data_IF_521108291573
#
_entry.id   IF_521108291573
#
_cell.length_a   1.000
_cell.length_b   1.000
_cell.length_c   1.000
_cell.angle_alpha   90.00
_cell.angle_beta   90.00
_cell.angle_gamma   90.00
#
_symmetry.space_group_name_H-M   'P 1'
#
loop_
_entity.id
_entity.type
_entity.pdbx_description
1 polymer ?
#
# COMPACT_ATOMS: atom_id res chain seq x y z
N UNK A 1 -10.16 -3.04 -2.00
CA UNK A 1 -10.22 -2.19 -2.81
C UNK A 1 -8.80 -1.30 -3.05
N UNK A 2 -8.42 -0.42 -3.49
CA UNK A 2 -7.55 0.97 -2.91
C UNK A 2 -7.96 1.86 -2.46
N UNK A 3 -7.52 2.44 -0.99
CA UNK A 3 -7.94 3.64 -0.50
C UNK A 3 -7.02 4.82 -0.41
N UNK A 4 -7.24 6.13 -0.63
CA UNK A 4 -6.52 7.02 -0.47
C UNK A 4 -7.06 8.08 0.32
N UNK A 5 -5.87 8.48 1.28
CA UNK A 5 -6.48 9.47 2.44
C UNK A 5 -5.73 10.79 1.77
N UNK A 6 -6.06 11.75 2.27
CA UNK A 6 -5.63 13.59 2.43
C UNK A 6 -5.25 14.02 3.85
N UNK A 7 -4.60 14.36 4.19
CA UNK A 7 -3.97 15.19 5.79
C UNK A 7 -3.68 16.14 5.21
N UNK A 8 -3.37 17.23 6.00
CA UNK A 8 -2.99 18.66 5.84
C UNK A 8 -1.76 18.59 6.82
N UNK A 9 -0.35 18.06 6.10
CA UNK A 9 0.89 18.08 6.68
C UNK A 9 1.06 19.91 5.93
N UNK A 10 2.46 20.30 7.01
CA UNK A 10 2.70 21.26 7.37
C UNK A 10 3.96 21.16 5.75
N UNK A 11 4.18 20.24 5.23
CA UNK A 11 5.10 19.91 4.38
C UNK A 11 4.47 18.93 3.15
N UNK A 12 4.39 19.18 1.72
CA UNK A 12 3.35 17.78 0.90
C UNK A 12 4.50 16.70 0.72
N UNK A 13 3.54 15.62 0.61
CA UNK A 13 4.68 14.74 0.48
C UNK A 13 3.59 13.26 0.74
N UNK A 14 4.16 12.28 0.67
CA UNK A 14 3.54 10.28 1.09
C UNK A 14 3.73 10.48 2.07
N UNK A 15 2.46 10.47 2.91
CA UNK A 15 1.92 9.91 4.33
C UNK A 15 2.37 8.60 4.52
N UNK A 16 1.79 7.40 4.71
CA UNK A 16 1.78 6.21 4.43
C UNK A 16 1.57 5.51 3.08
N UNK A 17 2.19 4.58 2.50
CA UNK A 17 1.50 3.53 1.73
C UNK A 17 1.56 2.06 2.48
N UNK A 18 0.09 1.50 2.16
CA UNK A 18 -0.32 0.64 2.57
C UNK A 18 -0.30 0.08 1.57
N UNK A 19 -0.19 -1.41 1.83
CA UNK A 19 0.20 -2.63 0.90
C UNK A 19 -0.43 -3.58 1.52
N UNK A 20 -1.63 -4.36 0.68
CA UNK A 20 -2.40 -5.74 1.28
C UNK A 20 -2.21 -6.95 0.39
N UNK A 21 -1.81 -7.92 1.38
CA UNK A 21 -1.21 -8.95 1.40
C UNK A 21 -2.29 -9.69 0.72
N UNK A 22 -1.85 -10.82 0.04
CA UNK A 22 -2.94 -12.05 -0.22
C UNK A 22 -3.82 -13.00 1.14
N UNK A 23 -2.98 -13.15 1.97
CA UNK A 23 -3.87 -13.65 3.07
C UNK A 23 -3.23 -13.33 4.24
N UNK A 24 -3.70 -13.78 5.50
CA UNK A 24 -3.33 -13.44 7.20
C UNK A 24 -2.04 -14.21 6.75
N UNK A 25 -2.32 -15.73 6.67
CA UNK A 25 -0.08 -15.67 6.36
C UNK A 25 0.29 -15.27 5.66
N UNK A 26 -0.13 -14.92 4.30
CA UNK A 26 1.30 -13.96 3.64
C UNK A 26 1.58 -12.53 4.68
N UNK A 27 0.71 -12.02 5.51
CA UNK A 27 0.97 -10.82 6.29
C UNK A 27 1.97 -11.27 7.36
N UNK A 28 1.98 -12.83 8.08
CA UNK A 28 2.77 -12.85 9.09
C UNK A 28 4.19 -13.23 8.61
N UNK A 29 3.93 -13.91 7.87
CA UNK A 29 5.52 -14.47 6.94
C UNK A 29 6.07 -13.18 6.17
N UNK A 30 5.67 -11.95 5.99
CA UNK A 30 5.96 -10.78 5.38
C UNK A 30 6.71 -9.98 6.60
N UNK A 31 5.58 -10.37 8.05
CA UNK A 31 6.38 -9.43 8.99
C UNK A 31 7.41 -10.46 9.64
N UNK A 32 7.72 -11.33 9.83
CA UNK A 32 8.50 -12.50 10.22
C UNK A 32 10.20 -12.07 9.28
N UNK A 33 9.80 -11.99 7.43
CA UNK A 33 11.06 -11.45 7.03
C UNK A 33 11.68 -10.21 7.20
N UNK A 34 10.58 -9.32 7.49
CA UNK A 34 10.93 -7.85 8.04
C UNK A 34 11.96 -8.38 9.39
N UNK A 35 11.46 -8.40 10.32
CA UNK A 35 12.24 -8.63 11.75
C UNK A 35 13.28 -9.58 11.21
N UNK A 36 13.65 -10.46 10.54
CA UNK A 36 14.51 -11.70 10.65
C UNK A 36 15.94 -10.55 9.62
N UNK A 37 14.89 -9.57 8.57
CA UNK A 37 16.22 -8.88 7.96
C UNK A 37 16.71 -7.51 9.19
N UNK A 38 16.19 -7.43 10.07
CA UNK A 38 16.28 -6.63 11.54
C UNK A 38 16.17 -4.95 11.03
N UNK A 39 14.46 -5.08 10.61
CA UNK A 39 13.65 -4.36 10.46
C UNK A 39 12.28 -4.29 11.66
N UNK A 40 12.11 -3.31 11.89
CA UNK A 40 11.22 -3.12 13.12
C UNK A 40 9.08 -2.52 12.68
N UNK A 41 8.74 -2.57 13.72
CA UNK A 41 7.42 -2.34 12.93
C UNK A 41 6.31 -2.41 14.70
N UNK A 42 5.12 -1.53 14.33
CA UNK A 42 4.25 -1.10 15.34
C UNK A 42 2.97 -1.39 14.44
N UNK A 43 1.81 -2.42 15.56
CA UNK A 43 1.18 -2.23 15.31
C UNK A 43 -0.48 -1.38 15.51
N UNK A 44 -1.04 -0.53 14.41
CA UNK A 44 -1.76 0.41 14.25
C UNK A 44 -3.30 0.04 13.65
N UNK A 45 -4.00 0.83 14.08
CA UNK A 45 -5.75 0.89 13.52
C UNK A 45 -6.37 2.20 13.64
N UNK A 46 -5.81 3.05 12.93
CA UNK A 46 -6.09 4.32 12.68
C UNK A 46 -6.24 4.33 11.52
N UNK A 47 -6.94 3.41 10.79
CA UNK A 47 -7.41 4.41 9.33
C UNK A 47 -8.81 3.06 9.08
N UNK A 48 -9.49 4.01 8.60
CA UNK A 48 -10.80 3.92 8.53
C UNK A 48 -11.10 3.03 7.35
N UNK A 49 -11.81 1.99 7.98
CA UNK A 49 -12.04 0.69 6.66
C UNK A 49 -11.23 -0.61 6.11
N UNK A 50 -10.17 -0.13 7.18
CA UNK A 50 -8.80 -1.20 7.10
C UNK A 50 -9.08 -1.83 8.68
N UNK A 51 -8.43 -3.32 8.76
CA UNK A 51 -8.10 -3.49 9.95
C UNK A 51 -6.97 -3.40 10.40
N UNK A 52 -6.07 -4.23 11.43
CA UNK A 52 -4.79 -3.84 11.85
C UNK A 52 -4.30 -4.03 10.55
N UNK A 53 -3.20 -2.89 11.19
CA UNK A 53 -1.62 -2.63 10.04
C UNK A 53 -0.39 -2.86 11.01
N UNK A 54 0.48 -3.76 9.95
CA UNK A 54 1.85 -3.44 10.66
C UNK A 54 2.44 -2.66 9.95
N UNK A 55 3.17 -1.27 10.90
CA UNK A 55 3.47 -0.27 9.46
C UNK A 55 5.25 -0.26 10.53
N UNK A 56 5.79 0.16 9.42
CA UNK A 56 7.28 -0.41 9.56
C UNK A 56 7.74 0.76 8.33
N UNK A 57 9.29 1.15 8.21
CA UNK A 57 9.75 1.73 7.50
C UNK A 57 10.82 1.30 6.73
N UNK A 58 11.28 2.01 5.64
CA UNK A 58 12.68 1.20 4.73
C UNK A 58 13.60 1.85 4.81
N UNK A 59 14.78 2.28 4.29
CA UNK A 59 16.08 2.59 4.60
C UNK A 59 16.08 4.23 4.36
N UNK A 60 15.61 4.65 3.48
CA UNK A 60 14.86 6.03 3.35
C UNK A 60 13.91 6.49 4.31
N UNK A 61 13.62 5.93 5.06
CA UNK A 61 12.42 6.51 6.32
C UNK A 61 11.27 6.59 5.43
N UNK A 62 10.47 6.24 4.45
CA UNK A 62 9.37 5.75 4.05
C UNK A 62 8.12 5.20 4.86
N UNK A 63 7.01 5.78 5.16
CA UNK A 63 6.23 4.65 5.85
C UNK A 63 5.64 3.76 4.98
N UNK A 64 5.68 2.36 5.66
CA UNK A 64 5.12 1.12 5.02
C UNK A 64 4.24 0.69 5.77
N UNK A 65 3.02 0.23 5.28
CA UNK A 65 2.28 -0.40 6.05
C UNK A 65 1.66 -1.94 5.74
N UNK A 66 1.34 -3.10 6.09
CA UNK A 66 1.27 -4.11 5.87
C UNK A 66 -0.27 -5.03 6.45
N UNK A 67 -1.31 -5.07 6.03
CA UNK A 67 -2.66 -5.44 6.12
C UNK A 67 -3.15 -6.55 5.42
N UNK A 68 -4.28 -7.06 5.82
CA UNK A 68 -4.97 -8.18 5.59
C UNK A 68 -6.21 -7.74 5.33
N UNK A 69 -6.79 -7.57 6.34
CA UNK A 69 -8.10 -6.96 7.19
C UNK A 69 -8.70 -5.58 6.42
N UNK A 70 -10.10 -6.07 5.86
CA UNK A 70 -10.30 -4.62 5.04
C UNK A 70 -11.93 -4.87 4.57
N UNK A 71 -12.58 -3.87 4.70
CA UNK A 71 -13.72 -4.04 4.10
C UNK A 71 -13.91 -3.60 2.40
N UNK A 72 -14.98 -4.34 2.26
CA UNK A 72 -15.48 -4.35 0.74
C UNK A 72 -16.68 -2.73 0.71
N UNK A 73 -16.04 -1.72 0.50
CA UNK A 73 -16.88 -0.62 -0.06
C UNK A 73 -17.76 -1.61 -1.25
N UNK A 74 -19.57 -1.35 -0.37
CA UNK A 74 -20.69 -1.35 -0.78
C UNK A 74 -21.27 0.26 -1.36
N UNK A 75 -21.54 0.04 -2.88
CA UNK A 75 -22.07 1.41 -3.52
C UNK A 75 -23.22 2.24 -3.21
N UNK A 76 -24.35 3.05 -2.52
CA UNK A 76 -25.19 3.32 -2.27
C UNK A 76 -25.90 3.15 -3.63
N UNK A 77 -27.44 2.84 -3.37
CA UNK A 77 -28.02 1.93 -4.62
C UNK A 77 -28.53 3.39 -6.31
N UNK A 78 -27.89 5.23 -5.32
CA UNK A 78 -28.11 5.92 -6.86
C UNK A 78 -26.52 5.70 -7.60
N UNK A 79 -26.03 5.07 -6.94
CA UNK A 79 -24.20 4.93 -7.42
C UNK A 79 -24.25 2.88 -8.55
N UNK A 80 -24.89 2.35 -8.35
CA UNK A 80 -25.31 1.23 -8.68
C UNK A 80 -24.46 0.99 -9.80
N UNK A 81 -23.47 0.22 -10.32
CA UNK A 81 -23.10 0.25 -11.06
C UNK A 81 -23.42 -0.95 -12.43
N UNK A 82 -23.62 -0.37 -13.95
CA UNK A 82 -23.65 -1.42 -14.79
C UNK A 82 -23.16 -2.54 -14.98
N UNK A 83 -21.86 -2.83 -14.62
CA UNK A 83 -20.87 -3.84 -14.61
C UNK A 83 -20.25 -4.34 -13.46
N UNK A 84 -20.77 -5.79 -13.30
CA UNK A 84 -20.45 -6.56 -11.86
C UNK A 84 -19.55 -6.32 -11.35
N UNK A 85 -18.36 -5.77 -12.31
CA UNK A 85 -16.81 -6.23 -11.55
C UNK A 85 -16.61 -4.46 -11.62
N UNK A 86 -17.78 -3.55 -11.57
CA UNK A 86 -16.89 -1.97 -11.02
C UNK A 86 -17.59 -2.22 -9.07
N UNK A 87 -17.03 -1.44 -8.58
CA UNK A 87 -17.73 -1.20 -7.13
C UNK A 87 -18.68 -0.32 -7.34
N UNK A 88 -18.96 0.68 -7.89
CA UNK A 88 -19.52 1.86 -8.28
C UNK A 88 -19.76 2.16 -9.50
N UNK A 89 -20.69 2.87 -10.22
CA UNK A 89 -20.97 3.66 -11.40
C UNK A 89 -19.99 4.55 -11.48
N UNK A 90 -19.40 4.50 -12.95
CA UNK A 90 -18.14 5.34 -13.33
C UNK A 90 -19.01 6.85 -13.29
N UNK A 91 -18.32 8.01 -12.80
CA UNK A 91 -18.88 9.58 -12.51
C UNK A 91 -18.46 10.10 -13.71
N UNK A 92 -19.78 10.85 -14.35
CA UNK A 92 -20.06 11.85 -15.39
C UNK A 92 -18.86 12.82 -15.18
N UNK A 93 -18.20 13.42 -14.80
CA UNK A 93 -17.71 14.58 -14.46
C UNK A 93 -15.92 14.76 -14.30
N UNK A 94 -15.24 15.25 -15.37
CA UNK A 94 -13.83 15.43 -15.54
C UNK A 94 -13.41 13.84 -16.11
N UNK A 95 -12.43 13.82 -15.73
CA UNK A 95 -11.62 12.55 -16.44
C UNK A 95 -12.02 11.08 -14.93
N UNK A 96 -12.60 10.29 -15.03
CA UNK A 96 -13.25 9.18 -14.29
C UNK A 96 -11.84 8.24 -13.80
N UNK A 97 -11.13 8.69 -13.03
CA UNK A 97 -10.00 7.37 -12.74
C UNK A 97 -10.61 6.34 -12.20
N UNK A 98 -9.89 5.14 -12.25
CA UNK A 98 -10.91 3.86 -11.78
C UNK A 98 -9.99 3.66 -10.80
N UNK A 99 -8.67 3.69 -10.03
CA UNK A 99 -7.85 3.01 -9.00
C UNK A 99 -6.44 3.38 -9.08
N UNK A 100 -6.26 3.70 -7.73
CA UNK A 100 -4.61 3.51 -7.75
C UNK A 100 -3.83 2.83 -8.73
N UNK A 101 -2.82 3.34 -9.47
CA UNK A 101 -2.24 2.61 -10.48
C UNK A 101 -0.76 1.69 -9.49
N UNK A 102 0.50 2.92 -9.09
CA UNK A 102 1.42 2.68 -8.93
C UNK A 102 1.72 3.81 -7.92
N UNK A 103 2.62 3.70 -6.84
CA UNK A 103 3.51 4.71 -6.26
C UNK A 103 4.87 5.02 -6.78
N UNK A 104 5.84 5.77 -7.31
CA UNK A 104 7.45 5.87 -7.29
C UNK A 104 7.83 6.33 -6.15
N UNK A 105 8.85 5.97 -5.05
CA UNK A 105 9.86 6.30 -4.40
C UNK A 105 11.15 7.20 -5.13
N UNK A 106 11.45 8.11 -4.27
CA UNK A 106 12.64 8.24 -4.84
C UNK A 106 13.68 7.86 -3.96
N UNK A 107 14.99 7.58 -3.90
CA UNK A 107 15.75 6.79 -3.26
C UNK A 107 16.94 7.14 -2.95
N UNK A 108 17.73 7.16 -2.16
CA UNK A 108 19.58 8.26 -2.37
C UNK A 108 20.41 6.79 -2.93
N UNK A 109 19.62 5.67 -2.92
CA UNK A 109 20.73 4.60 -3.43
C UNK A 109 19.85 3.42 -4.01
N UNK A 110 19.24 3.36 -5.38
CA UNK A 110 18.38 2.62 -5.63
C UNK A 110 18.89 1.62 -5.58
N UNK A 111 19.97 0.91 -5.79
CA UNK A 111 21.12 -0.36 -6.12
C UNK A 111 21.24 -0.81 -4.09
N UNK A 112 21.21 -0.48 -3.24
CA UNK A 112 21.55 -0.41 -2.23
C UNK A 112 20.21 -0.91 -1.31
N UNK A 113 19.16 0.38 -1.97
CA UNK A 113 17.75 0.37 -0.66
C UNK A 113 17.00 0.12 -1.71
N UNK A 114 16.91 -0.50 -3.17
CA UNK A 114 16.30 -0.85 -3.88
C UNK A 114 15.54 -2.51 -3.08
N UNK A 115 14.88 -1.82 -1.89
CA UNK A 115 14.37 -3.08 -1.03
C UNK A 115 14.68 -4.18 -0.82
N UNK A 116 16.12 -4.12 -0.56
CA UNK A 116 17.08 -5.64 -0.02
C UNK A 116 16.43 -5.63 1.38
N UNK A 117 15.58 -4.69 2.03
CA UNK A 117 15.24 -4.69 3.15
C UNK A 117 13.91 -5.60 3.12
N UNK A 118 12.93 -5.73 2.08
CA UNK A 118 12.49 -6.56 1.88
C UNK A 118 11.96 -8.04 0.75
N UNK A 119 13.01 -8.64 0.49
CA UNK A 119 13.50 -9.99 -0.72
C UNK A 119 12.17 -10.33 -1.12
N UNK A 120 11.08 -10.51 -0.39
CA UNK A 120 9.72 -11.11 -0.01
C UNK A 120 8.61 -10.66 -1.04
N UNK A 121 8.97 -9.55 -1.68
CA UNK A 121 8.09 -8.30 -2.32
C UNK A 121 8.56 -9.06 -3.55
N UNK A 122 7.56 -8.77 -4.78
CA UNK A 122 7.54 -9.68 -5.83
C UNK A 122 8.39 -8.04 -6.40
N UNK A 123 9.65 -7.73 -6.49
CA UNK A 123 9.87 -6.27 -7.20
C UNK A 123 11.20 -6.51 -7.99
N UNK A 124 10.78 -6.78 -9.14
CA UNK A 124 11.80 -6.73 -10.49
C UNK A 124 12.67 -5.37 -10.51
N UNK A 125 13.39 -5.80 -10.09
CA UNK A 125 15.09 -4.73 -10.17
C UNK A 125 15.06 -4.67 -11.66
N UNK A 126 15.43 -3.84 -12.37
CA UNK A 126 16.85 -3.82 -13.20
C UNK A 126 18.19 -4.57 -12.78
N UNK A 127 18.39 -5.77 -13.62
CA UNK A 127 19.83 -6.46 -13.22
C UNK A 127 20.78 -5.74 -13.74
N UNK A 128 21.81 -5.61 -13.34
CA UNK A 128 23.19 -4.70 -13.53
C UNK A 128 23.99 -5.09 -14.85
N UNK A 129 24.43 -4.39 -14.99
CA UNK A 129 24.93 -3.98 -16.42
C UNK A 129 26.52 -4.58 -16.22
N UNK A 130 26.59 -5.83 -16.47
CA UNK A 130 27.85 -5.68 -16.83
C UNK A 130 29.27 -5.36 -17.13
#
# INVERSE_FOLDING_TARGET
MSNTASTAPERPGLGRLALRTSSEEALQRRIAAIEEAGGTGTWAEDEPGLGKLYVTTDPDGHEHALYWESEEYRAPDALRPALKNQPQAKPNRGVGVRRLGHVNFLAADVQARGLKTIESFHTHGTPPVA
#
